data_IF_509491511315
#
_entry.id   IF_509491511315
#
_cell.length_a   1.000
_cell.length_b   1.000
_cell.length_c   1.000
_cell.angle_alpha   90.00
_cell.angle_beta   90.00
_cell.angle_gamma   90.00
#
_symmetry.space_group_name_H-M   'P 1'
#
loop_
_entity.id
_entity.type
_entity.pdbx_description
1 polymer ?
#
# COMPACT_ATOMS: atom_id res chain seq x y z
N UNK A 1 5.20 30.32 -33.48
CA UNK A 1 5.27 28.53 -32.52
C UNK A 1 5.29 28.74 -30.79
N UNK A 2 4.29 29.05 -30.14
CA UNK A 2 4.75 29.22 -28.46
C UNK A 2 5.17 28.47 -28.02
N UNK A 3 6.64 28.92 -27.70
CA UNK A 3 7.50 28.17 -26.10
C UNK A 3 6.27 28.27 -25.19
N UNK A 4 5.10 27.42 -24.96
CA UNK A 4 4.44 27.40 -23.39
C UNK A 4 5.88 27.00 -22.14
N UNK A 5 5.64 28.00 -21.43
CA UNK A 5 6.60 27.49 -20.42
C UNK A 5 6.15 26.45 -19.45
N UNK A 6 7.09 26.03 -18.73
CA UNK A 6 7.03 24.44 -17.91
C UNK A 6 6.29 25.10 -16.83
N UNK A 7 5.56 26.27 -16.65
CA UNK A 7 4.45 26.02 -15.44
C UNK A 7 3.34 26.19 -16.03
N UNK A 8 3.50 26.72 -17.54
CA UNK A 8 1.80 26.80 -18.21
C UNK A 8 1.64 24.94 -18.64
N UNK A 9 2.38 24.20 -18.87
CA UNK A 9 2.06 22.96 -19.09
C UNK A 9 0.98 21.69 -18.17
N UNK A 10 1.73 22.19 -16.93
CA UNK A 10 1.02 21.42 -15.38
C UNK A 10 -0.12 22.47 -15.41
N UNK A 11 -0.71 23.67 -15.60
CA UNK A 11 -1.65 24.52 -15.37
C UNK A 11 -2.61 24.29 -16.81
N UNK A 12 -2.18 24.02 -17.30
CA UNK A 12 -3.02 23.44 -19.09
C UNK A 12 -3.65 22.16 -18.88
N UNK A 13 -2.49 21.15 -18.62
CA UNK A 13 -3.37 19.94 -18.09
C UNK A 13 -4.50 19.75 -16.72
N UNK A 14 -4.28 20.72 -16.13
CA UNK A 14 -5.21 20.87 -14.93
C UNK A 14 -6.23 21.17 -15.35
N UNK A 15 -6.64 22.13 -16.38
CA UNK A 15 -7.41 22.95 -17.13
C UNK A 15 -8.01 22.20 -18.19
N UNK A 16 -7.28 21.42 -18.08
CA UNK A 16 -8.06 20.03 -19.36
C UNK A 16 -9.09 18.66 -18.77
N UNK A 17 -8.84 18.90 -17.68
CA UNK A 17 -9.19 17.62 -16.91
C UNK A 17 -8.30 16.24 -16.79
N UNK A 18 -7.27 16.10 -17.43
CA UNK A 18 -6.67 15.23 -17.55
C UNK A 18 -5.61 14.58 -16.41
N UNK A 19 -6.26 13.69 -15.79
CA UNK A 19 -5.83 13.42 -14.59
C UNK A 19 -4.55 12.23 -14.27
N UNK A 20 -4.73 11.97 -15.70
CA UNK A 20 -3.31 10.77 -15.85
C UNK A 20 -2.34 11.57 -16.75
N UNK A 21 -2.93 12.64 -17.60
CA UNK A 21 -1.08 13.02 -18.22
C UNK A 21 -0.80 14.37 -17.07
N UNK A 22 -1.52 14.16 -16.56
CA UNK A 22 -1.16 15.47 -15.41
C UNK A 22 0.03 15.19 -14.25
N UNK A 23 -0.48 13.58 -13.83
CA UNK A 23 0.17 12.92 -12.89
C UNK A 23 1.47 12.08 -13.37
N UNK A 24 1.35 11.84 -14.96
CA UNK A 24 2.89 11.39 -15.46
C UNK A 24 3.70 12.31 -15.70
N UNK A 25 2.91 13.76 -16.00
CA UNK A 25 4.53 14.71 -16.32
C UNK A 25 4.51 15.49 -14.55
N UNK A 26 3.80 15.10 -13.74
CA UNK A 26 4.38 15.77 -12.49
C UNK A 26 5.37 15.05 -11.96
N UNK A 27 5.00 13.47 -11.88
CA UNK A 27 6.35 12.55 -11.48
C UNK A 27 7.69 12.76 -12.51
N UNK A 28 7.27 12.65 -13.76
CA UNK A 28 8.69 12.78 -14.54
C UNK A 28 9.07 14.30 -13.81
N UNK A 29 9.08 15.49 -13.84
CA UNK A 29 9.20 16.61 -13.46
C UNK A 29 10.09 16.32 -11.97
N UNK A 30 9.13 15.90 -11.14
CA UNK A 30 9.65 15.57 -9.43
C UNK A 30 11.03 14.88 -9.47
N UNK A 31 10.77 13.79 -10.26
CA UNK A 31 12.02 12.86 -10.19
C UNK A 31 13.31 13.37 -11.09
N UNK A 32 13.14 14.57 -12.13
CA UNK A 32 13.90 14.97 -12.84
C UNK A 32 14.55 16.23 -11.78
N UNK A 33 13.45 17.04 -10.99
CA UNK A 33 14.36 17.71 -9.71
C UNK A 33 15.26 16.63 -8.73
N UNK A 34 14.80 15.78 -8.61
CA UNK A 34 15.23 14.77 -7.48
C UNK A 34 16.52 14.10 -8.08
N UNK A 35 16.75 13.73 -9.48
CA UNK A 35 18.35 13.43 -9.83
C UNK A 35 19.22 14.75 -9.89
N UNK A 36 18.56 15.88 -10.11
CA UNK A 36 19.06 17.03 -10.20
C UNK A 36 19.92 17.59 -8.79
N UNK A 37 19.21 17.06 -7.52
CA UNK A 37 19.21 17.13 -6.14
C UNK A 37 20.36 16.07 -5.85
N UNK A 38 19.99 14.62 -5.93
CA UNK A 38 21.06 13.71 -5.86
C UNK A 38 22.54 13.90 -6.60
N UNK A 39 22.52 14.30 -7.97
CA UNK A 39 23.86 14.14 -8.50
C UNK A 39 24.84 15.34 -8.37
N UNK A 40 24.51 16.14 -7.51
CA UNK A 40 24.99 17.45 -7.32
C UNK A 40 26.22 17.21 -5.97
N UNK A 41 26.96 16.87 -6.88
CA UNK A 41 28.46 16.57 -5.79
C UNK A 41 29.02 18.08 -5.66
N UNK A 42 29.10 18.72 -4.45
CA UNK A 42 30.28 20.15 -4.40
C UNK A 42 28.83 21.36 -4.34
N UNK A 43 29.49 22.71 -3.64
CA UNK A 43 29.06 24.06 -3.91
C UNK A 43 27.74 24.08 -5.33
N UNK A 44 26.87 24.18 -5.01
CA UNK A 44 25.92 24.48 -6.12
C UNK A 44 26.21 26.20 -6.10
N UNK A 45 25.78 26.84 -7.55
CA UNK A 45 26.17 27.82 -7.89
C UNK A 45 24.80 28.33 -7.24
N UNK A 46 24.03 29.93 -7.43
CA UNK A 46 23.20 30.51 -6.83
C UNK A 46 22.00 30.31 -7.57
N UNK A 47 22.06 30.07 -8.93
CA UNK A 47 21.41 30.52 -9.93
C UNK A 47 20.85 28.82 -9.60
N UNK A 48 21.47 27.85 -9.89
CA UNK A 48 21.22 26.89 -10.08
C UNK A 48 19.98 26.17 -8.58
N UNK A 49 20.90 26.88 -7.50
CA UNK A 49 19.57 26.62 -6.42
C UNK A 49 18.59 27.14 -6.39
N UNK A 50 18.19 28.60 -6.93
CA UNK A 50 17.04 29.25 -7.25
C UNK A 50 16.31 28.74 -8.39
N UNK A 51 16.61 28.38 -9.29
CA UNK A 51 15.91 27.70 -10.48
C UNK A 51 15.49 26.66 -9.55
N UNK A 52 16.10 25.46 -9.13
CA UNK A 52 15.55 24.29 -8.25
C UNK A 52 14.82 24.95 -7.14
N UNK A 53 14.81 25.84 -6.48
CA UNK A 53 13.41 26.15 -5.46
C UNK A 53 12.31 26.58 -6.36
N UNK A 54 12.41 27.60 -7.23
CA UNK A 54 11.80 27.91 -7.98
C UNK A 54 10.68 26.72 -8.94
N UNK A 55 11.27 25.76 -9.15
CA UNK A 55 10.55 24.16 -9.73
C UNK A 55 9.93 23.63 -8.82
N UNK A 56 10.27 23.45 -7.30
CA UNK A 56 10.08 23.00 -6.36
C UNK A 56 8.55 23.25 -6.11
N UNK A 57 8.97 25.28 -6.16
CA UNK A 57 7.88 26.03 -6.06
C UNK A 57 6.79 25.77 -6.92
N UNK A 58 6.65 25.40 -8.04
CA UNK A 58 5.79 25.18 -9.13
C UNK A 58 4.85 24.13 -8.74
N UNK A 59 5.70 23.05 -8.66
CA UNK A 59 5.37 22.06 -8.17
C UNK A 59 4.81 21.79 -7.35
N UNK A 60 5.06 22.23 -6.13
CA UNK A 60 3.82 22.77 -4.82
C UNK A 60 2.37 22.70 -4.91
N UNK A 61 2.86 24.64 -5.77
CA UNK A 61 1.63 25.17 -6.12
C UNK A 61 0.90 24.16 -7.55
N UNK A 62 0.90 23.17 -7.91
CA UNK A 62 0.43 22.76 -8.95
C UNK A 62 -0.22 21.52 -8.31
N UNK A 63 0.43 20.66 -7.26
CA UNK A 63 -0.12 20.27 -6.71
C UNK A 63 -1.19 20.06 -5.27
N UNK A 64 -0.89 21.49 -5.13
CA UNK A 64 -2.21 22.07 -4.28
C UNK A 64 -3.48 22.48 -4.89
N UNK A 65 -3.12 23.02 -6.30
CA UNK A 65 -4.44 23.21 -6.99
C UNK A 65 -5.02 22.40 -7.86
N UNK A 66 -4.09 21.24 -8.35
CA UNK A 66 -4.59 19.97 -8.87
C UNK A 66 -4.85 18.64 -8.16
N UNK A 67 -4.18 18.54 -6.98
CA UNK A 67 -4.52 17.46 -5.46
C UNK A 67 -5.90 16.99 -5.62
N UNK A 68 -7.23 17.39 -5.84
CA UNK A 68 -8.47 16.91 -5.74
C UNK A 68 -8.38 15.90 -7.28
N UNK A 69 -7.86 16.45 -8.45
CA UNK A 69 -8.04 15.66 -9.59
C UNK A 69 -7.08 14.72 -9.24
N UNK A 70 -6.31 14.58 -8.99
CA UNK A 70 -5.59 12.85 -8.87
C UNK A 70 -5.98 12.38 -7.86
N UNK A 71 -5.25 10.72 -7.66
CA UNK A 71 -5.95 9.62 -6.99
C UNK A 71 -5.55 10.26 -5.48
N UNK A 72 -5.58 10.26 -4.39
CA UNK A 72 -5.01 10.44 -3.10
C UNK A 72 -3.52 9.84 -2.60
N UNK A 73 -3.66 8.49 -3.05
CA UNK A 73 -2.40 7.97 -2.92
C UNK A 73 -1.03 8.99 -3.70
N UNK A 74 -1.44 9.35 -5.00
CA UNK A 74 -0.39 10.11 -6.10
C UNK A 74 -0.23 11.81 -4.91
N UNK A 75 -1.25 12.56 -4.67
CA UNK A 75 -1.34 13.23 -3.69
C UNK A 75 -0.23 13.01 -2.52
N UNK A 76 -0.57 12.17 -1.81
CA UNK A 76 0.40 11.43 -0.76
C UNK A 76 1.38 11.69 -0.93
N UNK A 77 2.03 10.64 -1.38
CA UNK A 77 3.02 10.30 -2.50
C UNK A 77 3.76 11.52 -2.77
N UNK A 78 3.27 12.40 -3.54
CA UNK A 78 4.17 13.37 -4.00
C UNK A 78 4.37 14.66 -2.93
N UNK A 79 3.45 15.04 -2.27
CA UNK A 79 3.34 15.67 -1.01
C UNK A 79 4.75 15.18 -0.20
N UNK A 80 4.86 13.79 0.26
CA UNK A 80 5.74 13.76 0.92
C UNK A 80 7.26 13.82 0.39
N UNK A 81 7.13 13.42 -1.08
CA UNK A 81 8.64 13.71 -1.77
C UNK A 81 8.53 14.98 -1.82
N UNK A 82 7.91 16.58 -1.76
CA UNK A 82 8.09 17.53 -2.00
C UNK A 82 8.71 18.34 -0.73
N UNK A 83 8.39 17.68 0.84
CA UNK A 83 8.77 17.91 1.90
C UNK A 83 9.74 17.40 2.10
N UNK A 84 10.00 16.11 1.56
CA UNK A 84 11.70 15.71 1.75
C UNK A 84 12.50 16.63 1.17
N UNK A 85 12.19 17.51 -0.49
CA UNK A 85 13.02 18.12 -1.23
C UNK A 85 13.24 19.59 -0.47
N UNK A 86 12.03 19.79 0.08
CA UNK A 86 11.88 21.34 0.86
C UNK A 86 12.94 21.20 1.84
N UNK A 87 12.96 20.15 2.92
CA UNK A 87 13.79 19.89 4.00
C UNK A 87 15.35 19.68 3.58
N UNK A 88 15.51 19.52 2.17
CA UNK A 88 16.64 19.61 1.84
C UNK A 88 17.28 21.06 1.33
N UNK A 89 16.67 22.19 0.93
CA UNK A 89 16.82 23.22 0.60
C UNK A 89 16.82 24.18 1.80
N UNK A 90 16.35 23.97 3.00
CA UNK A 90 15.88 24.37 4.07
C UNK A 90 17.30 24.24 4.87
N UNK A 91 18.32 24.52 5.32
CA UNK A 91 19.64 23.80 5.64
C UNK A 91 19.36 24.97 6.99
N UNK A 92 18.83 24.87 8.35
CA UNK A 92 18.91 25.55 9.19
C UNK A 92 19.84 24.33 10.34
N UNK A 93 20.65 25.16 10.99
CA UNK A 93 21.54 24.47 11.68
C UNK A 93 20.77 23.48 12.53
N UNK A 94 20.57 22.46 13.27
CA UNK A 94 20.42 21.73 14.66
C UNK A 94 21.74 22.34 15.64
N UNK A 95 20.88 22.88 16.94
CA UNK A 95 21.83 22.83 18.03
C UNK A 95 21.71 21.32 18.76
N UNK A 96 22.95 20.41 18.56
CA UNK A 96 23.07 20.25 19.79
C UNK A 96 23.10 20.49 21.29
N UNK A 97 22.32 20.56 22.06
CA UNK A 97 22.29 19.90 23.65
C UNK A 97 20.79 19.55 24.37
N UNK A 98 21.39 18.77 25.28
CA UNK A 98 20.39 18.28 26.27
C UNK A 98 20.39 19.51 27.60
N UNK A 99 18.85 19.22 28.54
CA UNK A 99 18.73 19.34 29.50
C UNK A 99 17.54 19.24 29.88
N UNK A 100 17.83 18.58 31.19
CA UNK A 100 16.99 17.74 31.86
C UNK A 100 16.07 19.16 32.45
N UNK A 101 14.51 18.90 33.54
CA UNK A 101 14.39 19.74 34.00
C UNK A 101 13.28 18.57 34.68
N UNK A 102 13.44 18.66 36.14
CA UNK A 102 12.90 17.63 36.87
C UNK A 102 11.95 18.76 37.96
N UNK A 103 10.88 18.03 38.14
CA UNK A 103 10.10 18.53 39.60
C UNK A 103 8.87 19.63 39.38
N UNK A 104 8.14 19.31 40.19
CA UNK A 104 6.50 19.53 41.07
C UNK A 104 5.29 18.63 41.13
N UNK A 105 5.33 18.08 42.09
CA UNK A 105 4.72 17.55 42.39
C UNK A 105 3.80 18.38 43.79
N UNK A 106 2.36 18.49 44.79
CA UNK A 106 1.37 17.26 44.72
C UNK A 106 0.45 18.22 45.26
N UNK A 107 -0.90 17.77 45.89
CA UNK A 107 -1.29 16.21 46.21
C UNK A 107 -2.85 16.45 45.84
N UNK A 108 -3.50 14.71 45.72
CA UNK A 108 -3.93 13.90 46.49
C UNK A 108 -5.50 14.01 47.30
N UNK A 109 -6.52 13.23 46.70
CA UNK A 109 -7.19 12.98 48.08
C UNK A 109 -7.37 11.16 47.42
N UNK A 110 -7.72 9.86 48.51
CA UNK A 110 -7.78 8.91 47.98
C UNK A 110 -9.53 7.97 48.13
N UNK A 111 -9.87 7.38 47.68
CA UNK A 111 -10.72 6.03 48.30
C UNK A 111 -11.00 4.89 47.63
N UNK A 112 -10.26 3.68 47.82
CA UNK A 112 -10.46 2.38 48.20
C UNK A 112 -11.87 1.89 47.65
N UNK A 113 -12.39 1.24 46.76
CA UNK A 113 -12.14 -0.81 46.63
C UNK A 113 -12.35 -1.06 45.31
N UNK A 114 -11.64 -2.06 45.06
CA UNK A 114 -11.84 -3.56 44.68
C UNK A 114 -12.79 -4.47 42.80
N UNK A 115 -12.34 -5.09 42.80
CA UNK A 115 -12.08 -5.34 41.28
C UNK A 115 -13.26 -6.22 40.58
N UNK A 116 -13.59 -5.69 39.14
CA UNK A 116 -13.98 -6.79 38.24
C UNK A 116 -13.12 -7.05 37.11
N UNK A 117 -12.22 -8.12 36.49
CA UNK A 117 -12.17 -8.40 35.32
C UNK A 117 -13.58 -8.18 34.38
N UNK A 118 -12.81 -8.12 33.11
CA UNK A 118 -13.47 -8.03 31.99
C UNK A 118 -12.87 -7.78 30.55
N UNK A 119 -12.14 -8.59 29.94
CA UNK A 119 -12.31 -8.96 28.24
C UNK A 119 -11.82 -7.73 27.51
N UNK A 120 -10.35 -8.16 27.45
CA UNK A 120 -9.89 -7.03 26.34
C UNK A 120 -10.15 -7.59 24.69
N UNK A 121 -11.39 -7.56 24.02
CA UNK A 121 -11.77 -7.41 22.72
C UNK A 121 -11.24 -6.16 22.17
N UNK A 122 -10.53 -5.57 22.21
CA UNK A 122 -10.04 -4.13 21.21
C UNK A 122 -10.02 -4.46 19.74
N UNK A 123 -11.41 -3.98 19.56
CA UNK A 123 -12.24 -4.21 18.07
C UNK A 123 -12.04 -2.68 17.73
N UNK A 124 -10.72 -2.46 17.31
CA UNK A 124 -10.73 -1.16 16.51
C UNK A 124 -11.32 -1.33 15.33
N UNK A 125 -12.22 -0.10 15.34
CA UNK A 125 -13.31 0.48 14.03
C UNK A 125 -12.36 1.13 13.19
N UNK A 126 -12.01 0.86 12.09
CA UNK A 126 -11.23 1.68 11.14
C UNK A 126 -12.32 2.00 10.82
N UNK A 127 -12.15 3.47 10.12
CA UNK A 127 -13.56 4.40 9.60
C UNK A 127 -13.72 3.73 8.84
N UNK A 128 -15.45 3.71 8.99
CA UNK A 128 -15.99 2.68 7.58
C UNK A 128 -16.06 3.14 5.72
N UNK A 129 -15.17 3.75 5.58
CA UNK A 129 -14.63 4.61 4.51
C UNK A 129 -14.16 4.74 3.31
N UNK A 130 -12.18 4.10 4.19
CA UNK A 130 -11.09 3.81 3.55
C UNK A 130 -11.18 3.01 2.46
N UNK A 131 -10.79 3.54 0.88
CA UNK A 131 -10.83 2.67 0.46
C UNK A 131 -8.90 2.01 0.24
N UNK A 132 -8.34 2.47 1.25
CA UNK A 132 -6.74 2.17 1.63
C UNK A 132 -6.72 1.93 2.53
N UNK A 133 -6.15 0.47 3.03
CA UNK A 133 -6.03 0.54 4.76
C UNK A 133 -4.47 0.22 4.62
N UNK A 134 -4.13 0.70 4.88
CA UNK A 134 -2.28 1.14 5.09
C UNK A 134 -1.36 1.10 6.73
N UNK A 135 -0.23 0.27 6.40
CA UNK A 135 0.48 1.09 7.73
C UNK A 135 0.25 0.12 8.82
N UNK A 136 -0.29 -1.11 8.74
CA UNK A 136 -0.90 -1.73 9.52
C UNK A 136 -0.67 -2.47 10.50
N UNK A 137 -0.30 -2.68 11.64
CA UNK A 137 0.58 -4.06 12.06
C UNK A 137 -0.26 -4.62 13.83
N UNK A 138 -0.40 -5.83 13.70
CA UNK A 138 -0.58 -6.83 15.17
C UNK A 138 -1.97 -6.38 15.32
N UNK A 139 -2.62 -6.31 14.40
CA UNK A 139 -4.15 -6.06 14.49
C UNK A 139 -4.95 -7.12 13.72
N UNK A 140 -5.73 -7.58 14.79
CA UNK A 140 -7.35 -8.51 14.07
C UNK A 140 -8.30 -7.05 13.82
N UNK A 141 -8.63 -7.33 12.34
CA UNK A 141 -9.62 -6.02 11.73
C UNK A 141 -10.70 -6.72 10.85
N UNK A 142 -12.13 -6.38 10.79
CA UNK A 142 -12.90 -6.45 10.00
C UNK A 142 -13.45 -4.81 9.55
N UNK A 143 -13.99 -4.96 8.04
CA UNK A 143 -13.83 -4.08 7.47
C UNK A 143 -15.10 -4.54 6.48
N UNK A 144 -15.71 -3.20 5.78
CA UNK A 144 -16.68 -3.88 4.87
C UNK A 144 -16.69 -2.76 4.11
N UNK A 145 -16.43 -3.34 2.25
CA UNK A 145 -16.49 -2.91 1.37
C UNK A 145 -17.60 -1.82 0.79
N UNK A 146 -17.15 -0.67 0.38
CA UNK A 146 -18.62 0.43 -0.69
C UNK A 146 -18.63 -0.02 -1.64
N UNK A 147 -18.34 -1.39 -2.15
CA UNK A 147 -18.55 -1.63 -3.80
C UNK A 147 -17.53 -1.08 -4.52
N UNK A 148 -16.48 -0.39 -4.10
CA UNK A 148 -15.32 0.18 -5.05
C UNK A 148 -14.42 -1.02 -4.70
N UNK A 149 -13.13 -0.25 -5.41
CA UNK A 149 -11.88 -0.60 -5.26
C UNK A 149 -11.16 -1.12 -3.88
N UNK A 150 -10.62 -1.87 -3.47
CA UNK A 150 -9.90 -1.86 -1.87
C UNK A 150 -8.24 -2.32 -2.30
N UNK A 151 -8.03 -1.40 -1.28
CA UNK A 151 -6.30 -1.40 -1.43
C UNK A 151 -5.30 -1.74 -0.19
N UNK A 152 -4.56 -2.78 0.33
CA UNK A 152 -4.37 -3.12 1.66
C UNK A 152 -2.94 -3.19 1.02
N UNK A 153 -2.31 -2.06 1.74
CA UNK A 153 -0.69 -1.53 1.66
C UNK A 153 -0.43 -1.60 3.30
N UNK A 154 1.12 -2.48 3.19
CA UNK A 154 2.55 -2.25 4.38
C UNK A 154 1.67 -2.60 5.91
N UNK A 155 1.04 -4.34 5.73
CA UNK A 155 0.20 -4.76 6.65
C UNK A 155 1.55 -5.70 7.28
N UNK A 156 1.66 -6.08 8.81
CA UNK A 156 2.64 -6.67 9.25
C UNK A 156 1.99 -7.50 10.63
N UNK A 157 1.84 -8.68 10.54
CA UNK A 157 1.28 -9.29 11.31
C UNK A 157 -0.40 -9.31 12.10
N UNK A 158 -1.13 -9.02 10.91
CA UNK A 158 -2.47 -8.61 11.15
C UNK A 158 -3.09 -9.99 10.01
N UNK A 159 -4.74 -10.50 10.86
CA UNK A 159 -5.74 -10.59 10.09
C UNK A 159 -6.94 -10.11 9.85
N UNK A 160 -7.30 -9.39 8.72
CA UNK A 160 -8.04 -9.01 8.01
C UNK A 160 -9.15 -9.62 7.42
N UNK A 161 -10.90 -9.32 8.23
CA UNK A 161 -11.91 -10.17 7.24
C UNK A 161 -12.57 -9.01 6.57
N UNK A 162 -13.00 -8.89 5.29
CA UNK A 162 -13.86 -7.86 4.35
C UNK A 162 -15.18 -8.89 4.41
N UNK A 163 -16.17 -8.49 5.00
CA UNK A 163 -17.56 -8.75 5.53
C UNK A 163 -18.23 -9.17 4.21
N UNK A 164 -17.93 -8.40 3.16
CA UNK A 164 -18.96 -8.33 2.13
C UNK A 164 -18.26 -8.36 0.60
N UNK A 165 -19.12 -8.62 -0.45
CA UNK A 165 -18.41 -8.75 -1.80
C UNK A 165 -17.37 -7.67 -2.13
N UNK A 166 -16.39 -7.76 -2.89
CA UNK A 166 -15.46 -6.47 -3.32
C UNK A 166 -14.88 -6.83 -4.89
N UNK A 167 -15.36 -6.04 -5.50
CA UNK A 167 -15.58 -5.69 -7.14
C UNK A 167 -13.97 -5.94 -7.28
N UNK A 168 -12.96 -5.09 -6.48
CA UNK A 168 -11.13 -5.54 -6.97
C UNK A 168 -10.71 -5.31 -5.60
N UNK A 169 -9.61 -5.50 -5.28
CA UNK A 169 -8.63 -5.79 -3.95
C UNK A 169 -6.93 -5.74 -4.25
N UNK A 170 -6.71 -4.94 -3.76
CA UNK A 170 -5.08 -5.08 -4.15
C UNK A 170 -4.52 -5.26 -3.12
N UNK A 171 -3.27 -6.26 -2.50
CA UNK A 171 -2.29 -6.30 -1.52
C UNK A 171 -1.25 -6.26 -2.20
N UNK A 172 -0.15 -5.09 -1.21
CA UNK A 172 0.75 -5.05 -1.56
C UNK A 172 1.75 -4.91 -0.54
N UNK A 173 3.06 -5.48 -0.18
CA UNK A 173 3.68 -5.32 0.85
C UNK A 173 3.26 -5.80 2.51
N UNK A 174 2.96 -7.48 2.31
CA UNK A 174 1.90 -7.79 3.68
C UNK A 174 3.00 -8.70 4.15
N UNK A 175 2.93 -9.12 5.50
CA UNK A 175 3.93 -9.78 6.33
C UNK A 175 3.37 -10.62 7.04
N UNK A 176 3.32 -11.88 7.02
CA UNK A 176 2.50 -12.84 8.44
C UNK A 176 1.10 -12.41 8.39
N UNK A 177 0.30 -12.37 7.65
CA UNK A 177 -0.96 -11.64 7.57
C UNK A 177 -2.01 -12.79 7.14
N UNK A 178 -3.32 -12.77 7.41
CA UNK A 178 -4.57 -13.69 7.45
C UNK A 178 -5.16 -12.66 6.74
N UNK A 179 -5.30 -12.84 5.37
CA UNK A 179 -6.64 -12.10 4.39
C UNK A 179 -8.16 -13.62 4.28
N UNK A 180 -9.28 -12.70 4.77
CA UNK A 180 -10.32 -13.37 4.88
C UNK A 180 -11.15 -12.39 3.67
N UNK A 181 -11.28 -12.44 2.31
CA UNK A 181 -12.92 -12.05 1.66
C UNK A 181 -13.24 -13.04 0.91
N UNK A 182 -14.76 -13.39 1.72
CA UNK A 182 -15.71 -14.51 1.39
C UNK A 182 -15.92 -14.15 -0.43
N UNK A 183 -16.31 -12.98 -1.02
CA UNK A 183 -15.95 -12.73 -2.50
C UNK A 183 -16.04 -12.01 -3.41
N UNK A 184 -14.65 -11.81 -4.41
CA UNK A 184 -14.27 -11.27 -4.99
C UNK A 184 -14.59 -11.16 -6.20
N UNK A 185 -15.88 -10.14 -6.94
CA UNK A 185 -16.44 -10.57 -7.90
C UNK A 185 -15.63 -10.06 -9.52
N UNK A 186 -14.62 -9.79 -9.19
CA UNK A 186 -14.06 -9.09 -10.48
C UNK A 186 -11.54 -9.98 -10.02
N UNK A 187 -11.00 -8.90 -9.92
CA UNK A 187 -9.52 -9.65 -9.68
C UNK A 187 -8.80 -8.93 -8.54
N UNK A 188 -8.20 -9.90 -8.12
CA UNK A 188 -7.10 -9.50 -7.21
C UNK A 188 -5.66 -9.17 -7.84
N UNK A 189 -4.56 -8.68 -7.03
CA UNK A 189 -3.75 -8.42 -7.61
C UNK A 189 -2.95 -8.55 -6.11
N UNK A 190 -2.12 -9.32 -5.95
CA UNK A 190 -0.98 -9.33 -4.44
C UNK A 190 0.92 -9.40 -5.20
N UNK A 191 1.36 -8.46 -4.41
CA UNK A 191 2.56 -8.11 -4.67
C UNK A 191 3.09 -7.98 -3.90
N UNK A 192 4.82 -8.26 -3.30
CA UNK A 192 5.40 -8.31 -2.30
C UNK A 192 4.89 -8.66 -0.91
N UNK A 193 4.09 -9.87 -1.20
CA UNK A 193 3.64 -10.64 0.10
C UNK A 193 4.65 -11.31 0.64
N UNK A 194 4.51 -11.63 1.81
CA UNK A 194 5.51 -13.12 2.20
C UNK A 194 4.64 -13.52 3.69
N UNK A 195 4.90 -14.80 3.99
CA UNK A 195 4.31 -15.66 4.58
C UNK A 195 2.99 -15.78 5.30
N UNK A 196 1.97 -15.05 4.17
CA UNK A 196 0.63 -14.94 4.27
C UNK A 196 -0.44 -16.14 3.84
N UNK A 197 -1.28 -15.95 4.24
CA UNK A 197 -2.96 -16.93 3.67
C UNK A 197 -3.75 -15.56 3.33
N UNK A 198 -3.76 -16.25 2.21
CA UNK A 198 -5.33 -15.73 1.42
C UNK A 198 -6.47 -16.56 1.58
N UNK A 199 -7.51 -16.04 1.46
CA UNK A 199 -8.85 -17.01 1.60
C UNK A 199 -10.06 -16.05 0.84
N UNK A 200 -10.16 -16.68 -0.39
CA UNK A 200 -10.95 -15.96 -1.21
C UNK A 200 -12.15 -16.55 -2.30
N UNK A 201 -13.28 -16.24 -2.79
CA UNK A 201 -13.56 -16.91 -4.03
C UNK A 201 -13.11 -15.60 -4.89
N UNK A 202 -13.27 -16.05 -6.61
CA UNK A 202 -12.51 -14.68 -6.96
C UNK A 202 -12.50 -14.99 -8.40
N UNK A 203 -12.52 -14.21 -9.48
CA UNK A 203 -12.38 -14.32 -11.09
C UNK A 203 -11.08 -14.06 -11.19
N UNK A 204 -10.13 -13.51 -11.27
CA UNK A 204 -9.09 -13.43 -11.63
C UNK A 204 -8.10 -13.30 -10.74
N UNK A 205 -7.08 -13.64 -10.47
CA UNK A 205 -5.66 -13.71 -9.44
C UNK A 205 -4.54 -13.63 -10.14
N UNK A 206 -3.46 -12.78 -9.88
CA UNK A 206 -2.52 -12.03 -10.52
C UNK A 206 -1.63 -12.00 -9.03
N UNK A 207 -0.85 -12.41 -9.01
CA UNK A 207 0.22 -12.35 -7.87
C UNK A 207 2.07 -12.15 -8.96
N UNK A 208 2.67 -11.62 -7.89
CA UNK A 208 4.00 -10.57 -8.47
C UNK A 208 5.06 -10.84 -7.05
N UNK A 209 6.01 -11.10 -7.21
CA UNK A 209 7.10 -10.53 -5.75
C UNK A 209 6.71 -11.41 -4.55
N UNK A 210 6.13 -12.70 -4.55
CA UNK A 210 5.04 -13.06 -3.29
C UNK A 210 6.16 -14.25 -2.90
N UNK A 211 6.53 -14.70 -1.59
CA UNK A 211 6.87 -15.74 -0.71
C UNK A 211 6.08 -16.46 0.14
N UNK A 212 6.07 -17.68 0.63
CA UNK A 212 5.52 -18.66 1.09
C UNK A 212 4.42 -18.46 1.74
N UNK A 213 3.67 -18.08 0.66
CA UNK A 213 2.04 -18.07 0.78
C UNK A 213 1.52 -18.77 0.75
N UNK A 214 -0.02 -19.42 1.67
CA UNK A 214 -1.04 -19.94 1.26
C UNK A 214 -2.52 -19.55 0.87
N UNK A 215 -2.77 -20.37 -0.31
CA UNK A 215 -4.26 -20.05 -1.33
C UNK A 215 -5.17 -20.93 -1.02
N UNK A 216 -6.01 -20.41 -0.14
CA UNK A 216 -7.61 -21.40 -0.47
C UNK A 216 -8.90 -20.44 -1.03
N UNK A 217 -8.63 -20.82 -2.26
CA UNK A 217 -9.40 -20.10 -3.22
C UNK A 217 -10.07 -20.68 -3.78
N UNK A 218 -11.20 -20.21 -4.58
CA UNK A 218 -12.66 -20.86 -5.73
C UNK A 218 -12.27 -19.51 -6.77
N UNK A 219 -11.85 -20.01 -7.81
CA UNK A 219 -11.25 -19.38 -9.19
C UNK A 219 -12.19 -19.72 -10.26
N UNK A 220 -12.64 -18.43 -10.56
CA UNK A 220 -12.91 -18.91 -12.71
C UNK A 220 -11.87 -19.21 -13.72
N UNK A 221 -10.56 -18.52 -13.46
CA UNK A 221 -9.83 -18.47 -14.07
C UNK A 221 -8.40 -19.02 -13.32
N UNK A 222 -7.50 -19.29 -14.76
CA UNK A 222 -6.03 -20.06 -13.68
C UNK A 222 -5.20 -18.47 -12.92
N UNK A 223 -5.13 -19.45 -11.90
CA UNK A 223 -3.90 -18.11 -10.89
C UNK A 223 -2.81 -17.91 -11.89
N UNK A 224 -2.11 -16.42 -12.39
CA UNK A 224 -0.70 -16.10 -12.57
C UNK A 224 0.21 -16.04 -11.38
N UNK A 225 1.67 -16.48 -11.71
CA UNK A 225 2.74 -15.89 -10.61
C UNK A 225 4.08 -15.39 -11.82
N UNK A 226 4.42 -14.60 -10.80
CA UNK A 226 5.56 -14.03 -11.72
C UNK A 226 6.43 -13.76 -10.08
N UNK A 227 7.86 -14.25 -10.59
CA UNK A 227 8.82 -13.80 -9.53
C UNK A 227 8.12 -13.92 -8.09
N UNK A 228 7.46 -15.28 -7.77
CA UNK A 228 6.61 -15.76 -6.74
C UNK A 228 7.92 -17.14 -6.59
N UNK A 229 8.32 -17.52 -5.10
CA UNK A 229 8.48 -18.65 -4.36
C UNK A 229 7.41 -19.16 -3.47
N UNK A 230 8.04 -20.50 -3.12
CA UNK A 230 6.92 -21.28 -2.26
C UNK A 230 5.66 -21.45 -1.99
N UNK A 231 4.89 -21.02 -3.30
CA UNK A 231 3.71 -20.99 -2.99
C UNK A 231 2.76 -22.32 -2.74
N UNK A 232 1.53 -21.89 -2.09
CA UNK A 232 0.76 -23.36 -2.41
C UNK A 232 -0.68 -22.86 -2.13
N UNK A 233 -1.12 -23.89 -3.02
CA UNK A 233 -2.79 -23.38 -3.21
C UNK A 233 -3.40 -25.08 -3.15
N UNK A 234 -4.68 -24.59 -2.51
CA UNK A 234 -5.73 -25.31 -2.10
C UNK A 234 -6.91 -24.85 -2.42
N UNK A 235 -8.11 -25.91 -2.45
CA UNK A 235 -9.42 -25.31 -2.82
C UNK A 235 -10.42 -24.48 -1.45
N UNK A 236 -10.76 -23.78 -1.62
CA UNK A 236 -12.00 -23.32 -0.88
C UNK A 236 -12.93 -24.04 -0.33
N UNK A 237 -12.62 -24.21 1.23
CA UNK A 237 -13.31 -25.01 1.89
C UNK A 237 -15.28 -25.26 1.31
N UNK A 238 -15.80 -26.31 0.38
CA UNK A 238 -17.01 -26.54 -0.05
C UNK A 238 -17.44 -26.46 -1.01
N UNK A 239 -16.14 -25.74 -1.45
CA UNK A 239 -15.99 -25.06 -3.62
C UNK A 239 -14.52 -25.70 -3.63
N UNK A 240 -15.02 -26.79 -4.81
CA UNK A 240 -13.54 -27.03 -5.34
C UNK A 240 -14.06 -26.48 -6.85
N UNK A 241 -14.71 -26.02 -7.15
CA UNK A 241 -14.90 -25.49 -8.54
C UNK A 241 -13.79 -24.52 -9.44
N UNK A 242 -13.61 -24.77 -10.45
CA UNK A 242 -12.82 -23.99 -10.98
C UNK A 242 -10.77 -24.30 -10.93
N UNK A 243 -9.93 -23.63 -11.55
CA UNK A 243 -8.96 -24.03 -11.69
C UNK A 243 -7.94 -23.69 -10.93
N UNK A 244 -8.06 -23.95 -9.64
CA UNK A 244 -7.16 -23.19 -8.47
C UNK A 244 -5.82 -24.12 -8.40
N UNK A 245 -5.83 -25.38 -9.33
CA UNK A 245 -4.47 -26.26 -9.34
C UNK A 245 -4.19 -26.14 -10.64
N UNK A 246 -4.37 -25.21 -11.70
CA UNK A 246 -3.26 -24.81 -12.79
C UNK A 246 -2.96 -23.58 -12.87
N UNK A 247 -1.81 -23.41 -11.83
CA UNK A 247 -0.88 -22.09 -12.05
C UNK A 247 -0.33 -21.87 -12.95
N UNK A 248 -0.51 -21.05 -13.29
CA UNK A 248 0.44 -20.61 -14.62
C UNK A 248 1.45 -19.19 -13.99
N UNK A 249 2.70 -19.90 -13.90
CA UNK A 249 4.03 -19.47 -13.73
C UNK A 249 4.93 -19.13 -15.05
N UNK A 250 4.89 -17.36 -14.86
CA UNK A 250 5.27 -17.24 -16.09
C UNK A 250 6.77 -17.11 -15.91
N UNK A 251 8.09 -17.29 -14.98
CA UNK A 251 8.86 -17.45 -14.94
C UNK A 251 9.55 -18.80 -15.34
N UNK A 252 8.43 -19.78 -15.42
CA UNK A 252 8.50 -21.22 -15.77
C UNK A 252 8.11 -21.18 -17.03
N UNK A 253 7.84 -21.06 -18.53
CA UNK A 253 7.35 -21.32 -19.46
C UNK A 253 7.49 -22.50 -19.95
N UNK A 254 5.65 -23.33 -19.77
CA UNK A 254 5.23 -24.58 -20.26
C UNK A 254 6.73 -25.65 -20.65
N UNK A 255 7.59 -26.05 -20.33
CA UNK A 255 8.75 -26.77 -20.44
C UNK A 255 8.97 -27.98 -19.33
N UNK A 256 8.64 -27.40 -17.55
CA UNK A 256 8.52 -28.50 -16.33
C UNK A 256 7.27 -27.71 -15.38
N UNK A 257 7.21 -28.93 -14.62
CA UNK A 257 6.73 -28.37 -13.60
C UNK A 257 6.99 -27.80 -12.69
N UNK A 258 6.70 -26.47 -12.62
CA UNK A 258 7.07 -25.08 -11.61
C UNK A 258 7.63 -25.66 -10.37
N UNK A 259 8.81 -25.20 -9.81
CA UNK A 259 9.84 -25.50 -8.31
C UNK A 259 8.49 -24.23 -7.71
N UNK A 260 7.86 -23.56 -8.29
CA UNK A 260 7.83 -21.79 -7.11
C UNK A 260 6.30 -22.19 -6.71
N UNK A 261 5.79 -23.13 -6.89
CA UNK A 261 4.19 -23.25 -6.18
C UNK A 261 4.12 -25.03 -6.31
N UNK A 262 3.25 -25.35 -5.15
CA UNK A 262 2.75 -26.87 -4.52
C UNK A 262 0.58 -26.89 -4.74
N UNK A 263 0.32 -27.65 -4.52
CA UNK A 263 -0.80 -28.25 -3.66
C UNK A 263 -0.53 -28.14 -2.29
N UNK A 264 -1.29 -27.61 -1.55
CA UNK A 264 -1.30 -27.86 0.39
C UNK A 264 -1.78 -29.51 0.07
N UNK A 265 -1.06 -30.36 0.48
CA UNK A 265 -1.42 -32.10 1.15
C UNK A 265 -3.13 -31.64 1.88
N UNK A 266 -4.19 -32.71 1.33
CA UNK A 266 -5.65 -32.10 2.86
C UNK A 266 -5.33 -32.74 4.03
N UNK A 267 -4.19 -33.28 4.65
CA UNK A 267 -3.88 -33.37 5.67
C UNK A 267 -3.17 -31.62 6.44
N UNK A 268 -2.85 -31.15 5.48
CA UNK A 268 -2.08 -29.95 5.98
C UNK A 268 -2.97 -28.49 6.12
N UNK A 269 -4.32 -28.99 5.11
CA UNK A 269 -5.27 -27.69 5.12
C UNK A 269 -5.72 -27.17 6.24
N UNK A 270 -5.15 -26.09 6.28
CA UNK A 270 -5.74 -25.54 8.06
C UNK A 270 -6.36 -23.91 7.37
N UNK A 271 -7.58 -24.03 6.75
CA UNK A 271 -8.16 -22.69 6.06
C UNK A 271 -8.43 -22.29 8.01
N UNK A 272 -7.93 -20.58 7.40
CA UNK A 272 -8.40 -19.73 8.83
C UNK A 272 -9.89 -19.50 8.65
N UNK A 273 -10.25 -19.33 10.58
CA UNK A 273 -11.52 -19.09 10.17
C UNK A 273 -11.00 -17.49 11.12
N UNK A 274 -11.76 -16.00 10.76
CA UNK A 274 -11.60 -14.97 11.66
C UNK A 274 -11.97 -15.55 12.89
#
# INVERSE_FOLDING_TARGET
>A
MFFISNTDQLNLLLFKGDAAAFQKEFESRLNALKKQVELQKGPVNNETKEKQKNELDVLSDALRKGGKQIPPFYQAKFQRALDELQKKFSNAPKPAFSFSFSKQMKPASETVTKPVQKDDENDQNIPETDWTLHDLKDQKIKHQCDGKHISINQFENCTLLIENEVPSISFNNAKNCIFIVPIVTGSAHITKCESCTFVFSIKQLRIHQTSKTDFYISIASDPIIEKCTEMRFAPLKGDESGPWDKVKDFDHPETYTSPNWSIIPESERKIPEF
#
